data_IF_987976554971
#
_entry.id   IF_987976554971
#
_cell.length_a   1.000
_cell.length_b   1.000
_cell.length_c   1.000
_cell.angle_alpha   90.00
_cell.angle_beta   90.00
_cell.angle_gamma   90.00
#
_symmetry.space_group_name_H-M   'P 1'
#
loop_
_entity.id
_entity.type
_entity.pdbx_description
1 polymer ?
#
# COMPACT_ATOMS: atom_id res chain seq x y z
N UNK A 1 -45.88 26.53 -10.52
CA UNK A 1 -44.94 25.76 -11.66
C UNK A 1 -43.66 24.87 -11.00
N UNK A 2 -43.84 23.43 -11.08
CA UNK A 2 -43.42 22.51 -10.65
C UNK A 2 -42.09 22.52 -11.25
N UNK A 3 -40.60 22.35 -10.92
CA UNK A 3 -39.73 22.59 -12.02
C UNK A 3 -39.14 21.29 -11.47
N UNK A 4 -39.10 20.32 -12.45
CA UNK A 4 -38.39 18.76 -12.49
C UNK A 4 -36.78 18.61 -12.18
N UNK A 5 -36.24 18.30 -11.08
CA UNK A 5 -34.86 17.53 -11.69
C UNK A 5 -34.76 16.79 -12.51
N UNK A 6 -33.85 16.36 -13.62
CA UNK A 6 -33.55 14.93 -14.35
C UNK A 6 -33.48 13.62 -13.01
N UNK A 7 -33.26 12.62 -13.29
CA UNK A 7 -32.35 11.59 -12.86
C UNK A 7 -30.76 11.85 -13.03
N UNK A 8 -30.60 11.27 -12.20
CA UNK A 8 -28.68 10.95 -12.50
C UNK A 8 -29.26 9.22 -12.53
N UNK A 9 -28.23 9.02 -13.54
CA UNK A 9 -28.06 7.79 -14.12
C UNK A 9 -27.29 7.13 -13.40
N UNK A 10 -27.26 6.80 -11.86
CA UNK A 10 -25.90 6.19 -11.84
C UNK A 10 -26.01 4.65 -12.01
N UNK A 11 -25.81 3.56 -13.50
CA UNK A 11 -25.90 2.78 -13.68
C UNK A 11 -24.91 1.27 -14.19
N UNK A 12 -23.97 2.26 -13.17
CA UNK A 12 -22.46 1.40 -13.09
C UNK A 12 -22.23 0.26 -11.73
N UNK A 13 -22.76 0.85 -10.64
CA UNK A 13 -22.47 -0.24 -9.28
C UNK A 13 -23.52 -0.83 -9.17
N UNK A 14 -24.83 -1.15 -9.51
CA UNK A 14 -25.98 -2.21 -9.50
C UNK A 14 -25.56 -3.58 -9.80
N UNK A 15 -25.15 -3.36 -11.24
CA UNK A 15 -24.30 -4.90 -12.22
C UNK A 15 -23.45 -5.26 -11.18
N UNK A 16 -22.59 -4.95 -11.07
CA UNK A 16 -21.51 -5.56 -9.91
C UNK A 16 -22.15 -6.20 -8.86
N UNK A 17 -22.25 -5.40 -7.78
CA UNK A 17 -23.07 -6.16 -6.65
C UNK A 17 -24.22 -7.62 -7.20
N UNK A 18 -24.87 -7.52 -8.04
CA UNK A 18 -25.69 -8.73 -8.50
C UNK A 18 -24.77 -9.29 -8.91
N UNK A 19 -23.88 -9.50 -9.64
CA UNK A 19 -23.34 -10.39 -10.04
C UNK A 19 -22.33 -11.34 -9.27
N UNK A 20 -21.71 -10.46 -8.22
CA UNK A 20 -21.14 -11.30 -7.05
C UNK A 20 -21.94 -12.39 -6.16
N UNK A 21 -22.84 -11.91 -6.13
CA UNK A 21 -24.42 -12.60 -5.17
C UNK A 21 -24.40 -13.87 -5.77
N UNK A 22 -24.34 -13.91 -7.02
CA UNK A 22 -24.75 -15.07 -8.17
C UNK A 22 -23.45 -16.33 -8.20
N UNK A 23 -22.44 -16.11 -7.72
CA UNK A 23 -21.18 -16.88 -8.35
C UNK A 23 -20.65 -17.80 -6.91
N UNK A 24 -20.88 -17.18 -5.64
CA UNK A 24 -20.97 -18.07 -4.64
C UNK A 24 -21.04 -19.20 -4.77
N UNK A 25 -21.92 -19.93 -4.52
CA UNK A 25 -22.04 -21.36 -4.71
C UNK A 25 -21.60 -22.64 -6.09
N UNK A 26 -21.07 -21.79 -7.12
CA UNK A 26 -20.26 -21.94 -7.79
C UNK A 26 -18.61 -22.41 -7.88
N UNK A 27 -18.08 -21.80 -6.97
CA UNK A 27 -16.62 -22.11 -6.36
C UNK A 27 -16.45 -23.47 -6.14
N UNK A 28 -17.76 -24.29 -5.10
CA UNK A 28 -17.35 -25.39 -4.65
C UNK A 28 -17.20 -26.74 -5.35
N UNK A 29 -17.27 -26.39 -6.43
CA UNK A 29 -17.21 -27.84 -7.59
C UNK A 29 -16.22 -28.03 -8.23
N UNK A 30 -15.38 -27.36 -8.09
CA UNK A 30 -13.89 -27.65 -9.30
C UNK A 30 -12.88 -27.48 -8.90
N UNK A 31 -12.06 -27.55 -7.17
CA UNK A 31 -11.21 -27.41 -6.64
C UNK A 31 -10.57 -29.03 -6.93
N UNK A 32 -11.03 -29.46 -7.65
CA UNK A 32 -10.57 -31.27 -7.64
C UNK A 32 -9.74 -31.54 -8.56
N UNK A 33 -9.56 -30.50 -10.30
CA UNK A 33 -8.29 -30.83 -11.02
C UNK A 33 -7.04 -30.77 -10.88
N UNK A 34 -6.10 -31.37 -11.12
CA UNK A 34 -4.82 -31.05 -11.17
C UNK A 34 -4.17 -29.79 -11.59
N UNK A 35 -3.92 -28.73 -10.68
CA UNK A 35 -3.72 -27.51 -11.35
C UNK A 35 -2.10 -27.44 -11.60
N UNK A 36 -2.05 -27.06 -12.87
CA UNK A 36 -0.85 -26.62 -13.04
C UNK A 36 -0.37 -25.41 -12.69
N UNK A 37 1.05 -24.88 -12.14
CA UNK A 37 1.63 -23.90 -11.19
C UNK A 37 0.29 -22.45 -11.49
N UNK A 38 -0.31 -21.96 -9.90
CA UNK A 38 -1.20 -20.66 -10.44
C UNK A 38 -0.32 -19.51 -11.00
N UNK A 39 -0.15 -18.66 -11.40
CA UNK A 39 -0.36 -17.10 -11.09
C UNK A 39 -0.17 -16.88 -10.34
N UNK A 40 0.27 -15.61 -9.83
CA UNK A 40 0.24 -15.49 -8.34
C UNK A 40 0.51 -13.77 -8.57
N UNK A 41 -0.91 -13.37 -8.07
CA UNK A 41 -0.62 -11.79 -7.72
C UNK A 41 -0.33 -11.27 -6.51
N UNK A 42 0.75 -10.60 -6.10
CA UNK A 42 0.61 -9.97 -4.48
C UNK A 42 1.30 -7.92 -4.43
N UNK A 43 0.72 -8.13 -3.46
CA UNK A 43 1.42 -6.46 -3.07
C UNK A 43 0.37 -5.91 -1.92
N UNK A 44 0.18 -4.55 -1.84
CA UNK A 44 -0.94 -4.10 -1.41
C UNK A 44 -2.08 -3.92 -1.42
N UNK A 45 -2.98 -3.48 -0.84
CA UNK A 45 -4.31 -2.72 -1.27
C UNK A 45 -4.68 -2.10 -0.37
N UNK A 46 -4.94 -0.75 -0.51
CA UNK A 46 -5.01 0.76 -0.33
C UNK A 46 -6.05 1.61 -0.22
N UNK A 47 -6.65 2.22 0.34
CA UNK A 47 -7.65 2.80 0.22
C UNK A 47 -7.31 4.04 -0.58
N UNK A 48 -8.06 5.21 -0.66
CA UNK A 48 -7.97 6.22 -1.47
C UNK A 48 -6.61 7.48 -0.77
N UNK A 49 -6.55 7.05 0.55
CA UNK A 49 -5.64 8.06 1.44
C UNK A 49 -4.27 7.05 1.55
N UNK A 50 -4.43 6.23 0.79
CA UNK A 50 -2.87 5.12 0.64
C UNK A 50 -3.24 4.24 1.97
N UNK A 51 -3.94 3.92 3.11
CA UNK A 51 -3.98 3.43 4.10
C UNK A 51 -4.32 1.86 3.38
N UNK A 52 -3.24 1.19 3.91
CA UNK A 52 -3.77 -0.09 3.49
C UNK A 52 -4.65 -0.89 4.52
N UNK A 53 -5.54 -2.09 3.69
CA UNK A 53 -6.04 -2.87 4.45
C UNK A 53 -5.74 -3.99 5.29
N UNK A 54 -6.26 -4.58 6.02
CA UNK A 54 -5.81 -5.46 7.09
C UNK A 54 -6.71 -6.33 7.48
N UNK A 55 -6.59 -7.18 8.76
CA UNK A 55 -7.73 -8.23 9.49
C UNK A 55 -8.64 -7.30 9.60
N UNK A 56 -8.48 -6.19 10.19
CA UNK A 56 -9.32 -4.78 10.95
C UNK A 56 -10.49 -4.88 9.98
N UNK A 57 -9.67 -4.34 8.91
CA UNK A 57 -10.44 -3.52 7.99
C UNK A 57 -10.04 -4.46 6.50
N UNK A 58 -11.13 -5.37 6.19
CA UNK A 58 -10.54 -6.46 4.96
C UNK A 58 -11.34 -6.11 4.14
N UNK A 59 -10.38 -6.13 2.65
CA UNK A 59 -10.89 -5.96 1.58
C UNK A 59 -10.77 -7.36 0.71
N UNK A 60 -11.65 -7.61 0.26
CA UNK A 60 -12.01 -8.89 -0.50
C UNK A 60 -11.21 -8.57 -2.00
N UNK A 61 -10.32 -8.95 -2.53
CA UNK A 61 -9.49 -9.09 -4.09
C UNK A 61 -10.38 -9.77 -5.39
N UNK A 62 -11.01 -9.89 -5.88
CA UNK A 62 -11.86 -10.73 -6.83
C UNK A 62 -10.70 -10.50 -8.27
N UNK A 63 -10.86 -12.14 -8.74
CA UNK A 63 -9.88 -12.41 -10.28
C UNK A 63 -11.24 -12.97 -11.09
N UNK A 64 -11.50 -12.33 -12.28
CA UNK A 64 -12.67 -12.60 -13.35
C UNK A 64 -11.90 -13.12 -14.56
N UNK A 65 -12.35 -13.80 -15.49
CA UNK A 65 -11.86 -13.94 -17.12
C UNK A 65 -12.22 -13.28 -17.62
N UNK A 66 -12.25 -13.01 -18.93
CA UNK A 66 -12.76 -12.44 -20.12
C UNK A 66 -14.30 -12.56 -19.91
N UNK A 67 -15.01 -13.12 -19.69
CA UNK A 67 -16.48 -13.66 -19.56
C UNK A 67 -16.81 -13.24 -18.42
N UNK A 68 -16.47 -12.83 -17.39
CA UNK A 68 -17.12 -12.51 -16.40
C UNK A 68 -17.22 -13.61 -15.06
N UNK A 69 -16.26 -14.55 -15.54
CA UNK A 69 -16.61 -15.88 -14.55
C UNK A 69 -15.41 -15.37 -13.56
N UNK A 70 -15.66 -15.82 -12.11
CA UNK A 70 -14.55 -15.66 -10.98
C UNK A 70 -14.01 -17.09 -11.25
N UNK A 71 -12.40 -16.58 -11.36
CA UNK A 71 -11.48 -17.14 -11.32
C UNK A 71 -10.81 -17.33 -10.03
N UNK A 72 -10.84 -16.42 -8.98
CA UNK A 72 -9.70 -16.83 -7.60
C UNK A 72 -10.41 -15.28 -7.08
N UNK A 73 -10.30 -15.52 -5.67
CA UNK A 73 -10.50 -14.45 -4.80
C UNK A 73 -9.26 -14.56 -3.33
N UNK A 74 -8.98 -13.55 -2.66
CA UNK A 74 -8.02 -13.47 -1.37
C UNK A 74 -8.60 -12.37 -0.92
N UNK A 75 -8.58 -12.64 0.53
CA UNK A 75 -8.59 -11.42 1.35
C UNK A 75 -7.67 -10.80 1.59
N UNK A 76 -7.25 -9.55 2.48
CA UNK A 76 -6.47 -9.34 3.00
C UNK A 76 -6.17 -9.20 4.26
N UNK A 77 -4.81 -9.31 4.46
CA UNK A 77 -3.88 -9.86 5.38
C UNK A 77 -3.23 -8.93 6.46
N UNK A 78 -2.50 -8.89 7.57
CA UNK A 78 -1.42 -8.19 7.80
C UNK A 78 -0.67 -8.59 8.41
N UNK A 79 0.94 -8.28 8.23
CA UNK A 79 2.38 -8.74 8.64
C UNK A 79 2.88 -7.39 9.18
N UNK A 80 3.56 -7.56 10.33
CA UNK A 80 4.29 -6.31 10.52
C UNK A 80 5.93 -6.27 9.62
N UNK A 81 6.21 -7.18 9.30
CA UNK A 81 7.50 -7.46 8.42
C UNK A 81 7.21 -7.40 6.49
N UNK A 82 5.92 -7.12 6.40
CA UNK A 82 5.51 -7.02 4.76
C UNK A 82 5.08 -6.01 4.54
N UNK A 83 5.41 -5.45 3.21
CA UNK A 83 4.66 -4.57 2.84
C UNK A 83 3.45 -5.01 2.54
N UNK A 84 3.24 -6.32 1.79
CA UNK A 84 2.30 -7.07 1.22
C UNK A 84 0.92 -7.30 2.53
N UNK A 85 0.00 -7.16 1.69
CA UNK A 85 -1.52 -7.65 2.96
C UNK A 85 -2.29 -8.04 1.39
N UNK A 86 -2.19 -8.75 0.66
CA UNK A 86 -2.39 -9.66 -0.55
C UNK A 86 -1.78 -10.59 -1.11
N UNK A 87 -2.50 -11.96 -1.41
CA UNK A 87 -1.78 -12.64 -2.48
C UNK A 87 -3.19 -13.55 -2.97
N UNK A 88 -3.27 -13.52 -4.53
CA UNK A 88 -4.19 -13.39 -4.88
C UNK A 88 -3.62 -14.71 -5.90
N UNK A 89 -4.03 -15.94 -5.91
CA UNK A 89 -3.33 -16.83 -6.80
C UNK A 89 -4.55 -17.25 -7.61
N UNK A 90 -4.50 -17.10 -9.14
CA UNK A 90 -5.05 -17.50 -10.48
C UNK A 90 -4.80 -18.75 -10.76
N UNK A 91 -5.72 -20.01 -10.98
CA UNK A 91 -5.55 -21.09 -11.21
C UNK A 91 -5.52 -20.89 -12.82
N UNK A 92 -4.38 -21.97 -13.43
CA UNK A 92 -4.37 -21.86 -14.72
C UNK A 92 -4.17 -23.60 -15.16
N UNK A 93 -4.48 -23.60 -16.26
CA UNK A 93 -4.59 -24.89 -17.27
C UNK A 93 -4.23 -24.70 -18.49
N UNK A 94 -3.38 -25.71 -19.35
CA UNK A 94 -3.08 -25.52 -20.72
C UNK A 94 -4.11 -25.70 -21.91
N UNK A 95 -5.35 -25.48 -21.83
CA UNK A 95 -6.40 -26.13 -22.15
C UNK A 95 -7.55 -24.81 -21.84
N UNK A 96 -8.73 -24.71 -22.45
CA UNK A 96 -10.04 -24.03 -22.00
C UNK A 96 -10.74 -24.99 -21.32
N UNK A 97 -10.50 -24.52 -19.88
CA UNK A 97 -11.22 -25.51 -18.52
C UNK A 97 -12.01 -24.14 -17.81
N UNK A 98 -13.15 -24.52 -17.82
CA UNK A 98 -14.01 -23.44 -16.77
C UNK A 98 -13.35 -23.25 -15.58
N UNK A 99 -13.36 -21.88 -15.08
CA UNK A 99 -13.11 -21.60 -13.90
C UNK A 99 -11.13 -22.03 -13.47
N UNK A 100 -10.77 -21.74 -14.54
CA UNK A 100 -9.09 -21.78 -15.11
C UNK A 100 -8.86 -20.68 -16.10
N UNK A 101 -7.92 -19.94 -15.99
CA UNK A 101 -7.43 -19.25 -17.02
C UNK A 101 -6.18 -19.42 -17.74
N UNK A 102 -6.25 -19.43 -19.12
CA UNK A 102 -4.59 -19.56 -20.04
C UNK A 102 -3.62 -18.50 -19.73
N UNK A 103 -2.32 -18.60 -19.93
CA UNK A 103 -1.04 -17.76 -19.71
C UNK A 103 -1.89 -16.72 -20.88
N UNK A 104 -1.63 -15.67 -20.95
CA UNK A 104 -1.78 -14.37 -21.64
C UNK A 104 -3.34 -14.43 -22.01
N UNK A 105 -4.47 -14.82 -21.11
CA UNK A 105 -5.48 -14.55 -21.49
C UNK A 105 -6.18 -13.43 -20.41
N UNK A 106 -6.93 -12.35 -20.63
CA UNK A 106 -7.48 -11.03 -20.44
C UNK A 106 -8.18 -11.44 -18.85
N UNK A 107 -7.68 -10.51 -18.15
CA UNK A 107 -8.15 -10.45 -16.40
C UNK A 107 -8.62 -9.32 -16.61
N UNK A 108 -9.63 -9.18 -15.46
CA UNK A 108 -10.51 -8.23 -14.97
C UNK A 108 -9.77 -8.39 -13.29
N UNK A 109 -9.61 -7.40 -12.26
CA UNK A 109 -9.57 -7.24 -11.07
C UNK A 109 -10.55 -6.46 -10.64
N UNK A 110 -11.56 -6.90 -9.41
CA UNK A 110 -12.66 -5.77 -8.47
C UNK A 110 -11.97 -6.47 -6.99
N UNK A 111 -12.12 -5.13 -6.43
CA UNK A 111 -12.12 -5.03 -4.98
C UNK A 111 -13.41 -4.85 -4.24
N UNK A 112 -13.57 -5.55 -3.24
CA UNK A 112 -14.65 -5.46 -2.28
C UNK A 112 -14.17 -4.58 -0.55
N UNK A 113 -14.51 -3.05 -0.95
CA UNK A 113 -13.67 -2.67 0.33
C UNK A 113 -14.95 -3.02 1.76
N UNK A 114 -14.18 -2.78 2.89
CA UNK A 114 -14.89 -3.08 4.54
C UNK A 114 -16.22 -2.51 4.13
N UNK A 115 -16.48 -1.62 3.39
CA UNK A 115 -17.80 -1.05 3.64
C UNK A 115 -18.80 -2.00 2.72
N UNK A 116 -18.34 -2.59 1.90
CA UNK A 116 -18.92 -3.69 0.31
C UNK A 116 -18.95 -2.64 -0.20
N UNK A 117 -18.29 -2.14 -0.75
CA UNK A 117 -18.06 -0.99 -2.52
C UNK A 117 -17.33 -1.99 -3.01
N UNK A 118 -17.57 -2.33 -3.85
CA UNK A 118 -17.13 -2.60 -5.05
C UNK A 118 -16.52 -1.57 -6.45
N UNK A 119 -14.91 -1.66 -6.44
CA UNK A 119 -14.78 -1.27 -7.09
C UNK A 119 -13.53 -1.87 -8.31
N UNK A 120 -13.85 -1.42 -9.36
CA UNK A 120 -12.65 -1.87 -10.60
C UNK A 120 -10.89 -1.26 -10.68
N UNK A 121 -10.22 -1.98 -9.80
CA UNK A 121 -8.92 -1.57 -9.17
C UNK A 121 -7.79 -0.77 -10.08
N UNK A 122 -7.88 0.74 -9.47
CA UNK A 122 -7.13 1.52 -9.67
C UNK A 122 -5.72 0.85 -9.40
N UNK A 123 -5.01 0.34 -10.33
CA UNK A 123 -3.47 -0.39 -10.00
C UNK A 123 -2.78 1.10 -10.12
N UNK A 124 -1.88 1.26 -9.38
CA UNK A 124 -0.64 2.63 -9.15
C UNK A 124 0.32 1.56 -8.86
N UNK A 125 0.88 1.24 -10.23
CA UNK A 125 2.13 0.59 -9.80
C UNK A 125 2.60 1.76 -11.59
N UNK A 126 4.35 2.25 -11.35
CA UNK A 126 4.99 2.22 -12.41
C UNK A 126 4.99 1.53 -13.67
N UNK A 127 4.21 1.07 -14.56
CA UNK A 127 4.10 0.25 -15.35
C UNK A 127 2.43 -0.92 -16.19
N UNK A 128 1.65 -0.28 -14.89
CA UNK A 128 0.62 -1.29 -15.07
C UNK A 128 -0.47 -0.11 -15.13
N UNK A 129 -0.23 0.67 -16.89
CA UNK A 129 -1.63 1.06 -17.22
C UNK A 129 -2.71 0.25 -17.85
N UNK A 130 -4.08 0.81 -16.71
CA UNK A 130 -5.67 0.44 -16.57
C UNK A 130 -5.13 -1.19 -16.40
N UNK A 131 -5.07 -1.68 -15.05
CA UNK A 131 -5.60 -2.94 -14.47
C UNK A 131 -4.65 -4.10 -15.12
N UNK A 132 -4.87 -4.79 -14.02
CA UNK A 132 -3.71 -6.00 -14.32
C UNK A 132 -4.53 -6.69 -15.39
N UNK A 133 -4.58 -6.90 -16.45
CA UNK A 133 -4.94 -7.08 -18.37
C UNK A 133 -5.10 -8.44 -18.46
N UNK A 134 -3.73 -8.98 -18.01
CA UNK A 134 -3.28 -10.60 -18.53
C UNK A 134 -3.28 -11.29 -17.46
N UNK A 135 -2.92 -12.30 -17.52
CA UNK A 135 -2.52 -13.45 -16.86
C UNK A 135 -1.50 -14.09 -17.24
N UNK A 136 -0.29 -14.10 -16.47
CA UNK A 136 1.14 -14.42 -16.63
C UNK A 136 1.26 -15.97 -16.94
N UNK A 137 2.28 -16.48 -17.04
CA UNK A 137 3.03 -17.60 -17.16
C UNK A 137 2.57 -18.72 -15.74
N UNK A 138 2.82 -20.21 -15.98
CA UNK A 138 2.64 -20.90 -14.83
C UNK A 138 3.73 -20.51 -13.82
N UNK A 139 3.13 -20.53 -12.42
CA UNK A 139 4.55 -20.53 -11.76
C UNK A 139 4.75 -18.99 -11.42
N UNK A 140 4.46 -17.98 -12.28
CA UNK A 140 5.00 -16.54 -12.33
C UNK A 140 3.94 -16.05 -11.25
N UNK A 141 5.15 -14.88 -10.63
CA UNK A 141 4.67 -13.63 -9.31
C UNK A 141 4.95 -12.87 -9.76
N UNK A 142 3.80 -11.96 -9.69
CA UNK A 142 3.80 -10.43 -9.93
C UNK A 142 3.91 -9.43 -8.36
N UNK A 143 4.11 -8.51 -8.80
CA UNK A 143 4.22 -7.87 -7.30
C UNK A 143 3.44 -6.86 -8.11
N UNK A 144 2.29 -5.80 -7.46
CA UNK A 144 1.29 -5.15 -8.03
C UNK A 144 0.07 -4.63 -6.56
N UNK A 145 0.51 -2.98 -6.59
CA UNK A 145 -0.11 -2.73 -5.57
C UNK A 145 -1.42 -1.50 -6.16
N UNK A 146 -2.26 -1.66 -5.46
CA UNK A 146 -3.98 -1.29 -5.78
C UNK A 146 -4.62 -0.38 -4.68
N UNK A 147 -4.54 0.77 -5.14
CA UNK A 147 -5.65 2.13 -4.74
C UNK A 147 -6.66 2.00 -5.02
N UNK A 148 -7.65 1.96 -4.07
CA UNK A 148 -9.11 1.80 -4.55
C UNK A 148 -9.58 3.63 -4.48
N UNK A 149 -9.52 3.70 -5.96
CA UNK A 149 -9.30 5.12 -6.65
C UNK A 149 -9.72 5.47 -7.80
N UNK A 150 -10.05 6.51 -8.46
CA UNK A 150 -9.78 6.80 -9.50
C UNK A 150 -8.46 8.03 -9.99
N UNK A 151 -7.56 7.25 -10.87
CA UNK A 151 -6.80 8.84 -11.28
C UNK A 151 -6.94 9.45 -12.75
N UNK A 152 -7.58 10.26 -13.01
CA UNK A 152 -7.91 10.58 -14.49
C UNK A 152 -7.16 11.34 -15.47
N UNK A 153 -6.55 12.08 -14.64
CA UNK A 153 -5.04 12.69 -15.46
C UNK A 153 -3.98 12.09 -15.53
N UNK A 154 -3.86 10.76 -15.01
CA UNK A 154 -2.46 9.98 -14.97
C UNK A 154 -1.20 10.37 -14.79
N UNK A 155 -1.36 11.46 -13.53
CA UNK A 155 -0.12 12.07 -12.28
C UNK A 155 -0.01 10.83 -11.54
N UNK A 156 -0.84 9.86 -10.97
CA UNK A 156 0.15 9.19 -9.99
C UNK A 156 -0.60 9.14 -8.84
N UNK A 157 -1.60 10.54 -8.94
CA UNK A 157 -2.20 10.47 -7.13
C UNK A 157 -3.69 10.57 -7.76
N UNK A 158 -4.10 9.66 -6.73
CA UNK A 158 -5.68 9.64 -6.92
C UNK A 158 -6.40 10.76 -6.70
N UNK A 159 -7.51 10.42 -7.64
CA UNK A 159 -8.35 11.80 -7.91
C UNK A 159 -8.91 12.45 -6.65
N UNK A 160 -9.38 11.46 -5.06
CA UNK A 160 -10.31 11.73 -4.33
C UNK A 160 -8.99 12.25 -3.25
N UNK A 161 -7.91 11.88 -2.60
CA UNK A 161 -6.61 12.16 -2.06
C UNK A 161 -5.95 13.28 -2.62
N UNK A 162 -6.02 13.81 -4.16
CA UNK A 162 -5.75 15.29 -4.19
C UNK A 162 -7.12 16.14 -4.17
N UNK A 163 -8.14 15.60 -4.45
CA UNK A 163 -9.21 16.71 -3.72
C UNK A 163 -9.65 17.01 -2.36
N UNK A 164 -8.96 15.74 -1.52
CA UNK A 164 -8.74 15.80 -0.55
C UNK A 164 -7.73 16.97 0.29
N UNK A 165 -6.45 16.69 -0.08
CA UNK A 165 -5.57 17.62 0.19
C UNK A 165 -5.83 19.61 -0.23
N UNK A 166 -6.62 19.46 -1.13
CA UNK A 166 -6.41 21.03 -1.83
C UNK A 166 -7.77 21.47 -1.33
N UNK A 167 -8.94 21.08 -0.34
CA UNK A 167 -9.70 21.10 0.56
C UNK A 167 -9.20 21.33 1.85
N UNK A 168 -7.94 20.76 2.47
CA UNK A 168 -7.41 20.94 3.50
C UNK A 168 -6.33 21.97 3.41
N UNK A 169 -5.77 22.37 2.27
CA UNK A 169 -4.94 23.40 1.68
C UNK A 169 -5.90 24.44 2.02
N UNK A 170 -6.93 24.62 1.23
CA UNK A 170 -7.89 26.19 1.18
C UNK A 170 -8.51 26.63 2.40
N UNK A 171 -8.58 25.52 3.93
CA UNK A 171 -8.84 25.82 4.68
C UNK A 171 -7.78 26.03 5.69
N UNK A 172 -6.19 25.95 5.41
CA UNK A 172 -5.00 25.54 6.44
C UNK A 172 -4.52 27.29 6.19
N UNK A 173 -3.92 27.37 7.48
CA UNK A 173 -2.87 28.74 7.18
C UNK A 173 -2.24 28.97 6.34
N UNK A 174 -1.75 28.13 5.08
CA UNK A 174 -0.74 27.29 3.88
C UNK A 174 -1.04 28.23 3.07
N UNK A 175 -2.49 28.32 2.76
CA UNK A 175 -3.83 28.93 2.05
C UNK A 175 -3.10 30.21 1.30
N UNK A 176 -3.11 30.11 -0.17
CA UNK A 176 -2.39 31.55 -1.18
C UNK A 176 -3.13 31.84 -1.94
N UNK A 177 -4.19 32.98 -1.90
CA UNK A 177 -4.99 33.33 -2.77
C UNK A 177 -4.69 33.40 -4.39
N UNK A 178 -4.94 32.78 -5.26
CA UNK A 178 -4.92 33.02 -6.33
C UNK A 178 -3.87 32.24 -6.85
N UNK A 179 -3.14 31.26 -6.11
CA UNK A 179 -2.08 30.04 -6.37
C UNK A 179 -3.26 28.71 -6.56
N UNK A 180 -2.79 28.06 -7.77
CA UNK A 180 -3.39 26.74 -7.55
C UNK A 180 -2.71 25.84 -7.13
N UNK A 181 -3.86 24.81 -6.12
CA UNK A 181 -2.88 23.67 -5.53
C UNK A 181 -2.20 22.57 -6.01
N UNK A 182 -0.94 22.59 -5.82
CA UNK A 182 0.26 21.32 -6.52
C UNK A 182 0.94 20.24 -5.48
N UNK A 183 0.42 19.40 -5.12
CA UNK A 183 0.88 18.23 -4.57
C UNK A 183 2.31 18.34 -4.29
N UNK A 184 2.95 18.32 -5.66
CA UNK A 184 4.34 18.46 -5.40
C UNK A 184 5.14 19.12 -5.18
N UNK A 185 4.40 20.73 -4.15
CA UNK A 185 4.81 21.70 -3.67
C UNK A 185 4.65 21.39 -2.03
N UNK A 186 5.85 22.33 -1.50
CA UNK A 186 5.93 22.01 0.09
C UNK A 186 5.25 23.45 0.40
N UNK A 187 3.75 23.13 0.73
CA UNK A 187 3.12 23.96 1.48
C UNK A 187 3.27 24.87 2.68
N UNK A 188 3.60 24.40 3.69
CA UNK A 188 3.79 24.63 5.07
C UNK A 188 5.59 24.79 5.32
N UNK A 189 6.29 24.99 4.27
CA UNK A 189 7.68 25.18 4.42
C UNK A 189 8.80 24.16 5.32
N UNK A 190 8.50 22.97 5.56
CA UNK A 190 8.93 22.05 6.26
C UNK A 190 10.15 21.36 5.75
N UNK A 191 10.13 21.23 4.21
CA UNK A 191 11.37 20.75 3.08
C UNK A 191 10.71 19.58 2.62
N UNK A 192 9.13 18.84 2.99
CA UNK A 192 8.97 17.64 2.57
C UNK A 192 7.58 18.15 1.58
N UNK A 193 7.62 17.76 0.19
CA UNK A 193 5.96 17.75 -0.30
C UNK A 193 5.31 17.66 -0.17
N UNK A 194 4.15 18.19 -0.03
CA UNK A 194 2.74 18.02 0.45
C UNK A 194 2.26 16.52 0.48
N UNK A 195 2.41 15.68 -1.07
CA UNK A 195 2.03 14.80 -1.21
C UNK A 195 2.78 13.58 0.14
N UNK A 196 3.80 13.65 -0.47
CA UNK A 196 4.77 12.77 0.35
C UNK A 196 4.85 12.50 2.09
N UNK A 197 4.35 13.52 2.72
CA UNK A 197 3.97 13.68 3.90
C UNK A 197 2.35 12.97 3.87
N UNK A 198 1.36 13.41 2.84
CA UNK A 198 0.39 12.49 2.92
C UNK A 198 0.12 11.04 2.83
N UNK A 199 1.18 10.68 2.11
CA UNK A 199 1.68 8.95 2.10
C UNK A 199 2.06 8.62 3.23
N UNK A 200 3.33 9.43 3.80
CA UNK A 200 3.80 9.30 5.37
C UNK A 200 3.15 9.25 5.89
N UNK A 201 1.93 10.07 6.10
CA UNK A 201 0.86 10.05 7.07
C UNK A 201 0.71 10.85 8.06
N UNK A 202 1.52 12.04 7.36
CA UNK A 202 2.31 13.40 8.50
C UNK A 202 0.95 14.56 7.46
N UNK A 203 0.79 15.65 8.89
CA UNK A 203 -0.03 16.53 8.29
C UNK A 203 0.66 17.58 7.54
N UNK A 204 0.25 17.68 6.12
CA UNK A 204 0.97 18.19 5.13
C UNK A 204 0.88 20.18 5.07
N UNK A 205 0.32 20.10 6.07
CA UNK A 205 -0.10 22.14 6.34
C UNK A 205 0.48 21.82 7.63
N UNK A 206 1.23 21.10 8.55
CA UNK A 206 1.54 21.60 9.69
C UNK A 206 3.28 20.96 10.06
N UNK A 207 4.33 22.32 9.74
CA UNK A 207 5.96 22.12 9.41
C UNK A 207 5.91 21.55 11.21
N UNK A 208 5.58 21.17 11.89
CA UNK A 208 5.81 20.50 13.30
C UNK A 208 5.67 18.88 13.11
N UNK A 209 5.02 18.75 12.12
CA UNK A 209 4.08 17.04 12.15
C UNK A 209 4.96 16.33 10.66
N UNK A 210 6.34 16.38 10.92
CA UNK A 210 7.06 16.00 9.71
C UNK A 210 7.54 14.07 10.56
N UNK A 211 7.59 13.05 9.34
CA UNK A 211 8.49 12.21 9.58
C UNK A 211 9.55 12.40 9.80
N UNK A 212 10.19 12.18 11.09
CA UNK A 212 11.47 12.30 11.77
C UNK A 212 11.81 11.29 12.83
N UNK A 213 12.78 11.43 13.06
CA UNK A 213 13.35 10.56 14.35
C UNK A 213 13.36 11.21 15.34
N UNK A 214 12.46 10.95 16.23
CA UNK A 214 12.51 11.63 17.85
C UNK A 214 13.08 11.36 18.52
N UNK A 215 13.44 10.50 18.74
CA UNK A 215 14.87 9.96 19.83
C UNK A 215 15.57 9.13 19.19
N UNK A 216 16.92 8.84 19.94
CA UNK A 216 18.03 8.28 19.47
C UNK A 216 18.50 7.78 20.71
N UNK A 217 18.89 6.46 21.09
CA UNK A 217 19.44 6.40 22.58
C UNK A 217 20.16 4.84 21.95
N UNK A 218 21.28 4.84 22.91
CA UNK A 218 22.61 3.64 22.90
C UNK A 218 21.74 2.26 24.22
N UNK A 219 20.95 1.25 24.33
CA UNK A 219 20.58 0.40 24.73
C UNK A 219 21.61 -0.11 25.30
N UNK A 220 22.44 -0.44 26.13
CA UNK A 220 23.57 -1.32 26.73
C UNK A 220 23.15 -2.58 27.04
N UNK A 221 21.46 -2.26 27.26
CA UNK A 221 20.65 -3.93 28.59
C UNK A 221 19.73 -4.31 27.46
N UNK A 222 19.96 -4.08 26.69
CA UNK A 222 19.08 -4.91 25.17
C UNK A 222 19.57 -6.46 25.01
N UNK A 223 20.99 -6.29 24.95
CA UNK A 223 21.51 -7.59 24.79
C UNK A 223 21.90 -8.78 25.94
N UNK A 224 21.01 -9.39 25.78
CA UNK A 224 21.53 -11.01 26.60
C UNK A 224 21.18 -12.08 25.95
N UNK A 225 22.82 -11.79 24.79
CA UNK A 225 23.08 -12.86 24.25
C UNK A 225 23.89 -12.38 22.72
N UNK A 226 23.78 -11.41 22.78
CA UNK A 226 24.39 -10.99 21.27
C UNK A 226 26.03 -9.86 21.50
N UNK A 227 27.06 -10.09 21.19
CA UNK A 227 28.02 -8.94 21.15
C UNK A 227 27.81 -8.37 20.64
N UNK A 228 26.84 -7.12 21.11
CA UNK A 228 26.68 -5.62 20.72
C UNK A 228 25.52 -4.63 21.49
N UNK A 229 25.73 -3.39 21.55
CA UNK A 229 25.35 -2.41 21.68
C UNK A 229 23.72 -2.31 20.86
N UNK A 230 22.50 -2.42 21.12
CA UNK A 230 21.51 -1.80 20.37
C UNK A 230 21.20 -0.19 20.08
N UNK A 231 21.04 0.00 18.75
CA UNK A 231 20.91 1.37 18.75
C UNK A 231 18.95 1.24 18.48
N UNK A 232 18.52 2.32 19.68
CA UNK A 232 16.49 2.53 19.10
C UNK A 232 16.68 3.64 18.91
N UNK A 233 15.94 3.53 17.44
CA UNK A 233 15.21 4.47 17.04
C UNK A 233 13.68 4.92 17.11
N UNK A 234 13.32 5.94 17.19
CA UNK A 234 11.53 6.01 17.28
C UNK A 234 11.50 7.36 16.70
N UNK A 235 9.91 7.11 15.69
CA UNK A 235 9.95 8.38 14.96
C UNK A 235 7.95 7.53 14.95
N UNK A 236 7.68 8.91 14.53
CA UNK A 236 5.72 9.00 14.71
C UNK A 236 5.18 7.83 13.47
N UNK A 237 4.32 7.23 13.81
CA UNK A 237 3.86 6.56 12.15
C UNK A 237 2.23 6.54 12.37
N UNK A 238 1.62 6.25 11.34
CA UNK A 238 0.39 6.37 10.84
C UNK A 238 -0.30 4.76 10.93
N UNK A 239 -1.42 4.72 11.18
CA UNK A 239 -1.96 3.41 10.39
C UNK A 239 -2.40 3.15 8.97
N UNK A 240 -2.05 1.91 8.99
CA UNK A 240 -1.93 1.65 7.22
C UNK A 240 -0.92 1.97 6.83
N UNK A 241 0.30 2.25 7.26
CA UNK A 241 1.13 2.98 6.87
C UNK A 241 2.96 1.92 6.75
N UNK A 242 3.40 1.49 6.08
CA UNK A 242 4.69 1.12 5.36
C UNK A 242 6.07 2.04 5.80
N UNK A 243 6.65 1.96 6.19
CA UNK A 243 7.99 2.38 6.88
C UNK A 243 9.07 2.03 6.80
N UNK A 244 10.26 2.15 6.27
CA UNK A 244 11.83 1.75 6.09
C UNK A 244 12.68 2.92 6.83
N UNK A 245 13.68 2.23 7.70
CA UNK A 245 15.06 2.73 8.00
C UNK A 245 16.05 2.72 6.98
N UNK A 246 16.66 3.62 6.57
CA UNK A 246 17.65 3.90 5.85
C UNK A 246 18.92 4.48 6.51
N UNK A 247 20.14 4.31 5.82
CA UNK A 247 21.59 4.22 6.67
C UNK A 247 22.52 4.73 5.73
N UNK A 248 23.48 5.68 5.79
CA UNK A 248 24.48 6.03 4.78
C UNK A 248 25.89 6.39 5.31
N UNK A 249 26.87 6.61 5.15
CA UNK A 249 28.06 6.48 5.64
C UNK A 249 28.42 8.02 5.76
N UNK A 250 27.44 9.13 4.49
CA UNK A 250 27.79 10.25 4.80
C UNK A 250 26.22 11.04 4.14
N UNK A 251 25.85 11.96 4.45
CA UNK A 251 24.56 12.63 4.49
C UNK A 251 24.38 12.74 3.33
N UNK A 252 25.44 12.88 2.26
CA UNK A 252 25.12 13.13 0.84
C UNK A 252 25.41 12.04 -0.27
N UNK A 253 25.85 11.01 0.64
CA UNK A 253 26.02 9.68 0.44
C UNK A 253 25.00 8.86 -0.43
N UNK A 254 25.40 7.29 -1.09
CA UNK A 254 23.95 6.69 -1.31
C UNK A 254 23.41 6.10 -0.39
N UNK A 255 21.72 6.19 0.15
CA UNK A 255 21.27 5.94 1.28
C UNK A 255 20.71 4.06 0.88
N UNK A 256 20.99 3.19 2.28
CA UNK A 256 20.35 1.87 1.54
C UNK A 256 20.06 1.42 3.13
N UNK A 257 18.78 0.67 2.82
CA UNK A 257 18.13 0.22 3.25
C UNK A 257 18.49 -0.64 4.88
N UNK A 258 18.15 -0.29 5.85
CA UNK A 258 19.02 -0.89 7.37
C UNK A 258 18.24 -2.02 7.52
N UNK A 259 18.81 -2.71 8.19
CA UNK A 259 18.12 -4.11 8.95
C UNK A 259 18.20 -3.86 10.14
N UNK A 260 16.81 -4.16 11.00
CA UNK A 260 16.45 -3.69 11.97
C UNK A 260 15.34 -4.70 12.52
N UNK A 261 15.21 -4.93 14.45
CA UNK A 261 14.57 -5.22 15.04
C UNK A 261 13.13 -4.81 15.35
N UNK A 262 11.81 -5.30 15.67
CA UNK A 262 10.91 -4.87 16.07
C UNK A 262 10.93 -4.62 17.48
N UNK A 263 11.45 -5.96 17.84
CA UNK A 263 11.87 -6.30 19.52
C UNK A 263 13.11 -6.17 20.18
N UNK A 264 13.57 -6.16 21.02
CA UNK A 264 14.96 -6.30 21.68
C UNK A 264 15.66 -7.75 21.67
N UNK A 265 14.10 -8.51 21.62
CA UNK A 265 14.39 -9.87 21.47
C UNK A 265 14.19 -10.98 20.04
N UNK A 266 13.81 -10.53 18.92
CA UNK A 266 13.38 -10.82 18.08
C UNK A 266 14.53 -11.83 17.27
N UNK A 267 14.47 -12.90 16.69
CA UNK A 267 15.05 -14.10 16.50
C UNK A 267 16.24 -13.30 14.86
N UNK A 268 15.02 -12.33 13.94
CA UNK A 268 15.70 -11.81 13.50
C UNK A 268 15.33 -10.96 12.69
N UNK A 269 16.43 -9.74 12.01
CA UNK A 269 15.53 -8.52 11.41
C UNK A 269 15.27 -8.45 10.56
N UNK A 270 14.37 -7.20 10.44
CA UNK A 270 13.33 -6.87 9.11
C UNK A 270 13.80 -5.48 8.40
N UNK A 271 13.34 -5.24 7.32
CA UNK A 271 13.99 -4.08 6.48
C UNK A 271 12.76 -2.81 6.28
N UNK A 272 11.67 -3.34 6.83
CA UNK A 272 10.63 -2.42 6.90
C UNK A 272 9.25 -2.82 7.93
N UNK A 273 8.67 -2.00 8.12
CA UNK A 273 7.60 -2.12 9.71
C UNK A 273 6.50 -1.81 9.07
N UNK A 274 5.36 -2.57 8.86
CA UNK A 274 4.13 -2.14 8.16
C UNK A 274 3.63 -2.04 9.74
N UNK A 275 2.07 -0.99 9.80
CA UNK A 275 1.87 -0.56 10.84
C UNK A 275 0.16 -1.38 10.43
N UNK A 276 -1.02 -1.54 11.15
CA UNK A 276 -2.38 -2.00 11.33
C UNK A 276 -2.78 -0.74 10.86
N UNK A 277 -4.21 -1.01 9.91
CA UNK A 277 -5.19 0.26 9.76
C UNK A 277 -5.82 0.64 11.14
N UNK A 278 -5.89 -0.11 12.26
CA UNK A 278 -6.67 0.19 13.74
C UNK A 278 -5.33 1.03 14.60
N UNK A 279 -5.65 2.30 14.78
CA UNK A 279 -4.15 3.03 15.65
C UNK A 279 -4.07 2.49 16.71
N UNK A 280 -2.55 2.28 17.10
CA UNK A 280 -2.41 1.64 18.12
C UNK A 280 -1.05 2.73 18.13
N UNK A 281 -1.75 4.02 19.15
CA UNK A 281 -1.05 5.24 19.34
C UNK A 281 0.37 5.48 19.80
N UNK A 282 1.02 6.22 19.34
CA UNK A 282 2.38 6.89 19.74
C UNK A 282 3.54 6.72 18.61
N UNK A 283 4.77 6.77 18.79
CA UNK A 283 6.11 6.69 17.80
C UNK A 283 6.30 4.84 18.24
N UNK A 284 6.32 4.39 16.96
CA UNK A 284 7.31 3.48 16.74
C UNK A 284 8.86 3.45 16.98
N UNK A 285 9.16 2.65 17.63
CA UNK A 285 10.88 2.10 18.30
C UNK A 285 11.16 0.98 17.63
N UNK A 286 12.20 1.07 16.44
CA UNK A 286 12.76 0.14 16.42
C UNK A 286 14.26 -0.04 16.40
N UNK A 287 14.99 -1.36 16.76
CA UNK A 287 16.37 -1.24 17.22
C UNK A 287 17.42 -2.18 16.45
N UNK A 288 18.53 -1.18 15.85
CA UNK A 288 19.35 -1.25 15.09
C UNK A 288 20.68 -1.85 15.77
N UNK A 289 21.30 -3.19 15.11
CA UNK A 289 22.92 -3.29 15.47
C UNK A 289 24.22 -2.38 15.07
N UNK A 290 24.78 -1.52 15.39
CA UNK A 290 25.85 -0.56 15.44
C UNK A 290 26.75 -1.75 13.61
N UNK A 291 26.71 -0.78 12.52
CA UNK A 291 27.55 -1.73 11.84
C UNK A 291 29.25 -1.61 12.42
N UNK A 292 29.77 -2.62 12.87
CA UNK A 292 31.16 -3.07 13.45
C UNK A 292 32.36 -1.91 12.14
N UNK A 293 32.04 -1.99 11.33
CA UNK A 293 32.85 -1.69 10.30
C UNK A 293 32.73 -0.52 9.52
N UNK A 294 31.87 0.77 10.61
CA UNK A 294 31.38 2.16 9.88
C UNK A 294 32.25 3.04 11.49
N UNK A 295 32.87 4.01 11.29
CA UNK A 295 33.58 5.31 11.95
C UNK A 295 31.75 6.00 12.12
N UNK A 296 31.15 6.48 11.40
CA UNK A 296 30.01 6.94 11.68
C UNK A 296 28.67 6.23 10.99
N UNK A 297 27.81 6.58 11.15
CA UNK A 297 26.55 5.99 10.39
C UNK A 297 25.39 7.17 10.57
N UNK A 298 24.80 7.45 9.06
CA UNK A 298 23.58 8.82 9.38
C UNK A 298 22.22 7.95 9.20
N UNK A 299 21.51 7.94 9.47
CA UNK A 299 19.56 7.16 9.45
C UNK A 299 18.89 8.46 9.11
N UNK A 300 18.28 7.77 8.66
CA UNK A 300 16.53 8.33 7.96
C UNK A 300 15.42 7.30 8.06
N UNK A 301 14.27 7.73 8.06
CA UNK A 301 13.23 6.79 8.03
C UNK A 301 12.22 7.84 6.84
N UNK A 302 11.70 6.99 6.60
CA UNK A 302 10.99 7.34 5.00
C UNK A 302 9.81 6.38 4.92
N UNK A 303 8.84 6.40 4.02
CA UNK A 303 7.57 6.22 3.74
C UNK A 303 7.73 4.84 3.01
N UNK A 304 7.85 3.84 2.72
CA UNK A 304 8.07 2.80 1.85
C UNK A 304 7.79 3.23 0.29
N UNK A 305 6.57 3.73 -0.08
CA UNK A 305 6.51 4.53 -0.98
C UNK A 305 6.85 5.65 -1.83
N UNK A 306 8.31 6.56 -0.55
CA UNK A 306 8.96 7.50 -0.94
C UNK A 306 10.13 6.54 -1.40
N UNK A 307 10.22 5.15 -0.65
CA UNK A 307 11.19 4.49 -0.86
C UNK A 307 11.21 4.47 -2.40
N UNK A 308 10.75 3.51 -3.41
CA UNK A 308 10.77 3.21 -4.28
C UNK A 308 10.88 4.02 -5.94
N UNK A 309 11.01 5.31 -5.63
CA UNK A 309 11.33 6.80 -6.60
C UNK A 309 12.74 6.49 -6.90
N UNK A 310 13.86 5.90 -5.72
CA UNK A 310 15.20 5.79 -5.71
C UNK A 310 15.78 4.79 -6.12
N UNK A 311 15.23 3.61 -6.44
CA UNK A 311 15.83 2.58 -7.13
C UNK A 311 15.29 2.59 -8.90
#
# INVERSE_FOLDING_TARGET
MKSRLPPFAGRGALAAASLLLAIAPAFRAHAQQAAVNPFTYLGRVMDASHAAFDTNRVATIYAFDAGGALLARSETFYRPDSRRNYRLRVPLADADVKGYSMSGAALSIAVEDDAGRVWSGVVVDAGATNGLSTVGEPGGVYEVDIVLGEDKDGDGVDDELRRRLEREWENSDCWTNGVPFDPSADHDGDGVPTIDEALAGTDPFNAADTLRITAFALDAEALRGASGQLMSLSFPTAPGRVYVVQTANAPTGSWERAEFFLAPGDAAPVNLISLPSTPGGGPTTVYLLPAPDRDAAFFRVKSDDDAKSED
#
